data_IF_621864454498
#
_entry.id   IF_621864454498
#
_cell.length_a   1.000
_cell.length_b   1.000
_cell.length_c   1.000
_cell.angle_alpha   90.00
_cell.angle_beta   90.00
_cell.angle_gamma   90.00
#
_symmetry.space_group_name_H-M   'P 1'
#
loop_
_entity.id
_entity.type
_entity.pdbx_description
1 polymer ?
#
# COMPACT_ATOMS: atom_id res chain seq x y z
N UNK A 1 -22.72 -49.95 40.34
CA UNK A 1 -21.79 -48.79 40.66
C UNK A 1 -21.33 -48.56 39.84
N UNK A 2 -21.71 -46.96 39.37
CA UNK A 2 -20.82 -46.26 37.64
C UNK A 2 -20.55 -45.12 39.09
N UNK A 3 -19.19 -45.12 38.50
CA UNK A 3 -18.29 -43.79 39.02
C UNK A 3 -18.44 -42.93 38.11
N UNK A 4 -18.80 -41.66 38.33
CA UNK A 4 -18.85 -40.67 37.42
C UNK A 4 -17.15 -39.91 37.47
N UNK A 5 -17.21 -39.31 36.08
CA UNK A 5 -15.40 -38.68 36.55
C UNK A 5 -15.91 -37.33 36.53
N UNK A 6 -15.26 -36.29 37.08
CA UNK A 6 -14.97 -34.99 36.91
C UNK A 6 -14.46 -34.38 35.74
N UNK A 7 -15.33 -33.69 35.07
CA UNK A 7 -15.03 -32.95 34.54
C UNK A 7 -14.24 -31.78 34.27
N UNK A 8 -13.27 -31.63 33.60
CA UNK A 8 -11.97 -30.71 33.85
C UNK A 8 -12.50 -29.09 33.39
N UNK A 9 -12.16 -28.54 34.80
CA UNK A 9 -12.84 -27.01 34.54
C UNK A 9 -11.21 -26.23 33.13
N UNK A 10 -12.26 -26.04 32.26
CA UNK A 10 -11.42 -24.87 31.76
C UNK A 10 -11.29 -23.44 31.79
N UNK A 11 -9.58 -24.15 32.49
CA UNK A 11 -9.14 -22.85 32.00
C UNK A 11 -8.99 -22.87 31.52
N UNK A 12 -9.33 -21.35 31.05
CA UNK A 12 -8.94 -20.40 30.06
C UNK A 12 -7.13 -20.08 30.08
N UNK A 13 -6.60 -20.04 29.00
CA UNK A 13 -5.00 -20.18 28.81
C UNK A 13 -5.08 -18.20 29.44
N UNK A 14 -4.27 -17.96 30.17
CA UNK A 14 -4.30 -16.47 30.05
C UNK A 14 -4.21 -15.73 29.34
N UNK A 15 -5.21 -14.85 28.70
CA UNK A 15 -5.45 -14.21 27.69
C UNK A 15 -3.73 -13.25 27.03
N UNK A 16 -3.32 -13.59 25.97
CA UNK A 16 -2.22 -13.31 25.73
C UNK A 16 -1.85 -11.33 26.36
N UNK A 17 -0.34 -11.16 26.44
CA UNK A 17 -0.49 -9.91 27.09
C UNK A 17 -0.93 -9.07 26.20
N UNK A 18 -1.78 -7.73 26.50
CA UNK A 18 -2.50 -6.40 26.03
C UNK A 18 -1.08 -6.17 25.00
N UNK A 19 -0.96 -6.19 23.75
CA UNK A 19 -0.22 -5.31 23.39
C UNK A 19 -0.34 -3.89 23.13
N UNK A 20 -0.12 -3.11 24.40
CA UNK A 20 0.56 -1.61 24.66
C UNK A 20 0.81 -1.57 22.68
N UNK A 21 -0.15 -0.32 22.81
CA UNK A 21 -0.55 0.49 21.92
C UNK A 21 1.34 0.92 21.30
N UNK A 22 1.80 0.10 20.09
CA UNK A 22 2.35 0.47 19.12
C UNK A 22 2.64 1.98 18.67
N UNK A 23 3.30 2.59 19.53
CA UNK A 23 3.85 3.90 19.18
C UNK A 23 4.67 3.62 17.87
N UNK A 24 4.46 4.40 16.86
CA UNK A 24 5.36 4.46 16.06
C UNK A 24 6.80 4.27 15.31
N UNK A 25 7.69 3.97 16.79
CA UNK A 25 8.77 3.68 16.20
C UNK A 25 9.40 2.48 17.34
N UNK A 26 8.43 2.12 18.12
CA UNK A 26 9.07 1.28 18.90
C UNK A 26 9.58 -0.38 18.46
N UNK A 27 10.46 -0.68 17.95
CA UNK A 27 10.81 -1.94 17.57
C UNK A 27 10.50 -2.99 18.28
N UNK A 28 9.72 -3.91 17.41
CA UNK A 28 9.10 -5.60 18.76
C UNK A 28 9.99 -5.98 18.87
N UNK A 29 10.07 -6.16 20.30
CA UNK A 29 10.88 -7.22 21.28
C UNK A 29 10.26 -8.64 21.86
N UNK A 30 10.90 -9.89 22.04
CA UNK A 30 10.98 -10.73 21.86
C UNK A 30 10.40 -10.85 23.96
N UNK A 31 10.18 -11.74 24.45
CA UNK A 31 10.18 -11.94 25.77
C UNK A 31 11.37 -11.90 27.06
N UNK A 32 12.43 -12.05 26.58
CA UNK A 32 14.30 -11.46 26.78
C UNK A 32 14.31 -9.91 26.23
N UNK A 33 13.16 -9.40 25.96
CA UNK A 33 13.58 -7.48 25.72
C UNK A 33 14.52 -7.45 24.81
N UNK A 34 14.82 -8.25 23.76
CA UNK A 34 15.86 -7.94 22.67
C UNK A 34 14.93 -7.78 21.26
N UNK A 35 15.77 -6.90 20.59
CA UNK A 35 15.25 -6.69 19.74
C UNK A 35 14.76 -7.21 18.33
N UNK A 36 13.51 -7.70 17.94
CA UNK A 36 13.52 -8.50 16.83
C UNK A 36 13.52 -7.69 15.12
N UNK A 37 13.97 -8.35 14.20
CA UNK A 37 13.79 -8.04 13.24
C UNK A 37 12.38 -7.49 12.69
N UNK A 38 12.27 -6.03 12.26
CA UNK A 38 11.42 -6.12 11.47
C UNK A 38 10.38 -6.36 10.51
N UNK A 39 10.83 -6.97 10.08
CA UNK A 39 10.81 -7.75 8.41
C UNK A 39 10.30 -9.21 8.65
N UNK A 40 11.00 -9.73 9.75
CA UNK A 40 10.83 -11.29 9.68
C UNK A 40 10.38 -11.43 11.08
N UNK A 41 10.19 -11.22 12.27
CA UNK A 41 9.81 -11.18 12.88
C UNK A 41 9.99 -12.45 14.35
N UNK A 42 10.90 -13.20 13.73
CA UNK A 42 11.21 -14.40 14.21
C UNK A 42 13.04 -13.98 14.58
N UNK A 43 13.91 -13.70 13.81
CA UNK A 43 15.29 -13.39 14.44
C UNK A 43 15.59 -12.38 15.27
N UNK A 44 16.47 -12.60 15.95
CA UNK A 44 16.68 -11.41 16.67
C UNK A 44 17.76 -10.43 15.90
N UNK A 45 18.04 -9.32 16.50
CA UNK A 45 18.69 -8.17 15.87
C UNK A 45 19.67 -8.26 16.05
N UNK A 46 20.96 -8.92 15.51
CA UNK A 46 22.59 -8.93 16.27
C UNK A 46 22.51 -7.48 17.00
N UNK A 47 23.62 -7.68 17.89
CA UNK A 47 24.09 -6.22 18.36
C UNK A 47 24.82 -5.54 17.77
N UNK A 48 24.48 -4.41 17.24
CA UNK A 48 25.77 -3.52 16.43
C UNK A 48 26.60 -2.86 16.79
N UNK A 49 27.64 -3.11 16.85
CA UNK A 49 29.64 -2.86 17.15
C UNK A 49 29.58 -1.66 16.44
N UNK A 50 28.54 -0.55 16.28
CA UNK A 50 28.54 0.97 15.89
C UNK A 50 27.31 1.88 16.48
N UNK A 51 27.48 3.43 15.63
CA UNK A 51 27.24 3.73 16.54
C UNK A 51 25.20 3.90 16.46
N UNK A 52 25.61 2.92 15.38
CA UNK A 52 23.86 2.93 14.54
C UNK A 52 22.73 2.00 14.76
N UNK A 53 22.01 1.61 15.68
CA UNK A 53 21.26 0.52 15.88
C UNK A 53 20.64 0.18 14.27
N UNK A 54 21.09 -1.82 14.16
CA UNK A 54 20.33 -2.19 12.93
C UNK A 54 19.26 -2.44 13.45
N UNK A 55 18.25 -2.57 12.38
CA UNK A 55 16.40 -2.86 12.62
C UNK A 55 16.14 -4.47 11.83
N UNK A 56 17.37 -4.38 10.97
CA UNK A 56 16.96 -6.20 10.25
C UNK A 56 17.69 -6.86 10.99
N UNK A 57 17.74 -8.36 10.42
CA UNK A 57 18.79 -9.47 11.30
C UNK A 57 19.71 -9.42 10.02
N UNK A 58 19.53 -9.52 8.77
CA UNK A 58 20.20 -9.86 7.29
C UNK A 58 19.91 -8.75 6.65
N UNK A 59 20.64 -8.81 5.50
CA UNK A 59 20.79 -8.06 4.49
C UNK A 59 19.71 -8.41 3.12
N UNK A 60 19.50 -10.12 3.52
CA UNK A 60 17.99 -10.14 2.89
C UNK A 60 17.04 -9.89 3.51
N UNK A 61 16.88 -9.91 4.85
CA UNK A 61 15.45 -9.35 4.98
C UNK A 61 15.21 -7.75 4.98
N UNK A 62 16.77 -6.72 4.88
CA UNK A 62 16.69 -5.23 4.54
C UNK A 62 16.02 -5.31 3.01
N UNK A 63 16.84 -6.34 1.98
CA UNK A 63 16.05 -6.49 0.87
C UNK A 63 14.89 -6.78 0.52
N UNK A 64 14.76 -7.42 1.57
CA UNK A 64 12.32 -8.18 0.91
C UNK A 64 11.87 -7.07 1.69
N UNK A 65 12.29 -6.30 2.74
CA UNK A 65 11.25 -5.18 3.41
C UNK A 65 11.27 -3.87 2.37
N UNK A 66 12.34 -3.61 1.83
CA UNK A 66 12.39 -2.53 0.75
C UNK A 66 11.18 -2.72 -0.53
N UNK A 67 11.65 -3.76 -1.30
CA UNK A 67 10.76 -4.65 -1.84
C UNK A 67 9.37 -4.79 -1.84
N UNK A 68 8.91 -5.12 -0.38
CA UNK A 68 7.39 -4.77 -0.01
C UNK A 68 7.23 -3.67 0.16
N UNK A 69 7.65 -2.51 0.69
CA UNK A 69 7.20 -1.61 0.63
C UNK A 69 7.80 -0.59 -0.81
N UNK A 70 8.22 -1.17 -1.69
CA UNK A 70 7.74 -0.43 -2.91
C UNK A 70 7.03 -1.17 -3.85
N UNK A 71 6.39 -2.15 -3.18
CA UNK A 71 5.10 -3.06 -4.02
C UNK A 71 4.57 -2.32 -3.51
N UNK A 72 4.12 -2.51 -2.25
CA UNK A 72 3.41 -1.32 -1.64
C UNK A 72 2.51 -0.13 -2.03
N UNK A 73 3.84 0.62 -2.36
CA UNK A 73 3.50 1.88 -2.60
C UNK A 73 2.68 2.05 -3.72
N UNK A 74 3.44 1.01 -5.27
CA UNK A 74 2.97 0.44 -6.34
C UNK A 74 1.53 0.45 -6.24
N UNK A 75 1.71 -0.36 -5.79
CA UNK A 75 -0.60 -0.79 -5.20
C UNK A 75 -1.25 0.19 -4.85
N UNK A 76 -0.76 0.93 -3.42
CA UNK A 76 -1.36 2.10 -3.36
C UNK A 76 -1.56 3.09 -3.95
N UNK A 77 -0.90 3.06 -5.15
CA UNK A 77 -0.71 4.72 -6.33
C UNK A 77 -1.88 3.97 -6.91
N UNK A 78 -1.71 2.69 -7.89
CA UNK A 78 -2.79 1.75 -8.34
C UNK A 78 -3.97 2.20 -8.24
N UNK A 79 -4.35 2.39 -7.19
CA UNK A 79 -5.22 1.97 -6.40
C UNK A 79 -6.40 3.39 -6.03
N UNK A 80 -5.34 4.41 -6.05
CA UNK A 80 -6.01 5.47 -5.69
C UNK A 80 -6.35 6.40 -6.94
N UNK A 81 -5.48 6.09 -8.34
CA UNK A 81 -6.00 6.11 -9.42
C UNK A 81 -6.96 5.34 -9.75
N UNK A 82 -7.51 4.19 -10.00
CA UNK A 82 -8.42 3.15 -10.20
C UNK A 82 -10.07 4.10 -9.11
N UNK A 83 -9.88 4.45 -7.83
CA UNK A 83 -10.57 5.20 -7.96
C UNK A 83 -10.79 6.70 -7.95
N UNK A 84 -9.62 7.61 -8.60
CA UNK A 84 -9.86 9.08 -9.11
C UNK A 84 -10.81 8.78 -10.07
N UNK A 85 -10.09 7.90 -10.87
CA UNK A 85 -10.94 7.23 -12.37
C UNK A 85 -12.34 6.92 -12.22
N UNK A 86 -12.96 6.20 -10.95
CA UNK A 86 -14.29 6.23 -11.07
C UNK A 86 -14.56 6.76 -10.50
N UNK A 87 -14.33 8.04 -9.54
CA UNK A 87 -14.92 9.18 -9.45
C UNK A 87 -15.04 10.45 -10.25
N UNK A 88 -14.30 10.50 -11.15
CA UNK A 88 -14.11 11.20 -12.47
C UNK A 88 -15.51 10.97 -13.34
N UNK A 89 -15.78 9.47 -13.47
CA UNK A 89 -16.37 8.78 -14.31
C UNK A 89 -17.77 9.42 -14.16
N UNK A 90 -18.22 9.09 -12.59
CA UNK A 90 -19.42 9.41 -11.92
C UNK A 90 -19.96 11.15 -12.12
N UNK A 91 -19.09 11.64 -11.66
CA UNK A 91 -19.50 13.17 -12.07
C UNK A 91 -19.38 13.63 -13.49
N UNK A 92 -19.25 12.59 -14.29
CA UNK A 92 -19.14 13.37 -16.28
C UNK A 92 -20.82 12.46 -16.52
N UNK A 93 -21.10 11.11 -15.79
CA UNK A 93 -22.28 10.84 -15.77
C UNK A 93 -23.48 11.58 -15.58
N UNK A 94 -23.39 12.26 -14.45
CA UNK A 94 -24.15 13.22 -13.48
C UNK A 94 -24.53 14.35 -14.38
N UNK A 95 -23.36 15.24 -15.00
CA UNK A 95 -23.53 16.19 -15.95
C UNK A 95 -24.03 16.11 -16.75
N UNK A 96 -24.14 14.82 -18.12
CA UNK A 96 -24.69 14.81 -18.88
C UNK A 96 -25.80 14.56 -18.66
N UNK A 97 -26.49 13.63 -17.53
CA UNK A 97 -28.23 14.02 -17.57
C UNK A 97 -28.55 14.76 -17.27
N UNK A 98 -28.04 16.63 -17.09
CA UNK A 98 -28.48 17.70 -16.51
C UNK A 98 -28.47 18.39 -17.94
N UNK A 99 -27.75 18.40 -18.66
CA UNK A 99 -27.96 19.16 -19.95
C UNK A 99 -28.71 18.75 -20.75
N UNK A 100 -29.29 17.96 -21.11
CA UNK A 100 -30.58 17.33 -22.16
C UNK A 100 -31.58 17.76 -21.78
N UNK A 101 -32.06 17.87 -19.76
CA UNK A 101 -33.55 18.27 -19.78
C UNK A 101 -33.67 19.88 -19.74
N UNK A 102 -34.15 20.15 -20.82
CA UNK A 102 -34.70 21.71 -20.82
C UNK A 102 -36.03 22.14 -20.02
N UNK A 103 -36.76 20.88 -19.52
CA UNK A 103 -37.93 20.50 -18.40
C UNK A 103 -37.67 20.91 -17.16
N UNK A 104 -36.38 20.07 -16.50
CA UNK A 104 -35.87 20.38 -15.24
C UNK A 104 -36.48 21.96 -14.46
N UNK A 105 -37.23 22.71 -15.27
CA UNK A 105 -37.38 24.00 -14.56
C UNK A 105 -38.86 23.87 -14.03
N UNK A 106 -39.27 22.90 -13.22
CA UNK A 106 -40.36 22.80 -11.98
C UNK A 106 -39.45 23.10 -10.85
N UNK A 107 -39.51 24.28 -10.35
CA UNK A 107 -40.85 24.78 -9.65
C UNK A 107 -41.77 23.83 -8.44
N UNK A 108 -40.97 23.39 -7.21
CA UNK A 108 -41.22 23.32 -6.25
C UNK A 108 -40.61 23.47 -5.23
N UNK A 109 -41.15 24.73 -4.94
CA UNK A 109 -40.67 24.96 -2.98
C UNK A 109 -41.14 24.39 -2.03
N UNK A 110 -40.85 24.06 -1.10
CA UNK A 110 -41.45 24.30 0.40
C UNK A 110 -42.47 22.35 0.31
N UNK A 111 -41.59 21.41 1.44
CA UNK A 111 -42.09 20.14 1.53
C UNK A 111 -41.49 19.00 2.16
N UNK A 112 -41.07 19.42 3.23
CA UNK A 112 -41.09 18.40 4.51
C UNK A 112 -39.65 18.15 5.13
N UNK A 113 -39.67 17.60 6.30
CA UNK A 113 -39.31 16.77 6.89
C UNK A 113 -39.01 15.50 6.67
N UNK A 114 -38.18 14.41 6.88
CA UNK A 114 -38.14 13.45 7.42
C UNK A 114 -36.80 12.69 7.62
N UNK A 115 -36.63 12.49 9.17
CA UNK A 115 -35.53 11.19 9.45
C UNK A 115 -36.18 10.11 9.31
N UNK A 116 -35.02 9.15 8.63
CA UNK A 116 -35.06 7.72 9.09
C UNK A 116 -34.11 7.65 8.32
N UNK A 117 -33.27 7.15 9.15
CA UNK A 117 -32.80 5.94 10.27
C UNK A 117 -32.75 4.45 9.56
N UNK A 118 -31.93 3.91 9.75
CA UNK A 118 -31.86 2.42 9.81
C UNK A 118 -31.72 1.80 8.57
N UNK A 119 -30.79 1.12 7.75
CA UNK A 119 -30.51 0.07 7.44
C UNK A 119 -28.61 -0.49 7.19
N UNK A 120 -28.59 -1.69 8.55
CA UNK A 120 -27.80 -2.66 8.47
C UNK A 120 -28.18 -3.58 7.11
N UNK A 121 -27.20 -3.74 6.67
CA UNK A 121 -26.83 -4.89 5.65
C UNK A 121 -25.82 -5.18 5.55
N UNK A 122 -24.55 -5.60 6.21
CA UNK A 122 -23.67 -6.44 6.04
C UNK A 122 -23.80 -7.45 5.30
N UNK A 123 -23.60 -8.14 4.04
CA UNK A 123 -22.84 -9.37 3.34
C UNK A 123 -21.99 -9.66 3.98
N UNK A 124 -21.96 -10.85 4.69
CA UNK A 124 -20.88 -11.83 5.01
C UNK A 124 -20.44 -12.33 3.95
N UNK A 125 -19.23 -11.52 3.73
CA UNK A 125 -18.28 -12.50 2.65
C UNK A 125 -17.29 -13.45 2.82
N UNK A 126 -18.82 -14.90 2.66
CA UNK A 126 -17.73 -15.79 2.71
C UNK A 126 -16.37 -15.88 2.08
N UNK A 127 -15.41 -15.53 2.88
CA UNK A 127 -14.02 -15.95 1.97
C UNK A 127 -14.13 -17.66 1.86
N UNK A 128 -13.41 -17.31 0.40
CA UNK A 128 -12.65 -18.72 -0.44
C UNK A 128 -12.10 -19.30 0.57
N UNK A 129 -12.32 -20.80 0.95
CA UNK A 129 -11.27 -21.54 1.70
C UNK A 129 -10.17 -21.56 0.25
N UNK A 130 -8.92 -21.19 0.43
CA UNK A 130 -7.57 -21.33 -0.80
C UNK A 130 -7.69 -23.06 -0.88
N UNK A 131 -7.62 -23.46 -2.20
CA UNK A 131 -7.65 -25.16 -2.06
C UNK A 131 -6.04 -25.25 -1.90
N UNK A 132 -5.98 -26.69 -1.81
CA UNK A 132 -4.36 -27.27 -1.31
C UNK A 132 -3.57 -26.99 -2.81
N UNK A 133 -2.43 -25.73 -2.80
CA UNK A 133 -1.71 -25.73 -3.51
C UNK A 133 -0.72 -26.93 -3.84
N UNK A 134 -1.06 -27.29 -5.26
CA UNK A 134 -0.73 -28.08 -5.73
C UNK A 134 1.53 -28.46 -6.06
N UNK A 135 2.13 -29.88 -5.52
CA UNK A 135 3.36 -29.26 -5.63
C UNK A 135 3.45 -28.88 -6.80
N UNK A 136 4.58 -27.75 -6.77
CA UNK A 136 4.66 -26.72 -8.35
C UNK A 136 5.86 -27.79 -8.76
N UNK A 137 6.17 -28.22 -9.91
CA UNK A 137 6.96 -28.59 -10.47
C UNK A 137 8.44 -28.00 -9.84
N UNK A 138 9.43 -28.58 -9.99
CA UNK A 138 10.94 -27.68 -10.24
C UNK A 138 11.44 -26.60 -10.83
N UNK A 139 10.78 -25.78 -10.87
CA UNK A 139 11.44 -24.47 -12.03
C UNK A 139 12.72 -24.30 -12.17
N UNK A 140 12.84 -24.84 -13.23
CA UNK A 140 14.41 -25.10 -14.34
C UNK A 140 14.74 -23.99 -14.54
N UNK A 141 15.89 -23.61 -13.87
CA UNK A 141 16.52 -22.05 -14.14
C UNK A 141 16.73 -21.88 -15.87
N UNK A 142 16.03 -20.63 -15.89
CA UNK A 142 16.28 -20.19 -17.65
C UNK A 142 18.20 -20.66 -18.42
N UNK A 143 18.15 -21.50 -18.90
CA UNK A 143 19.38 -22.03 -19.45
C UNK A 143 19.45 -21.05 -20.22
N UNK A 144 20.89 -20.24 -19.95
CA UNK A 144 21.51 -18.90 -20.64
C UNK A 144 21.81 -18.70 -21.90
N UNK A 145 21.25 -20.22 -23.07
CA UNK A 145 21.86 -20.15 -24.34
C UNK A 145 21.08 -19.72 -25.08
N UNK A 146 20.06 -19.22 -24.81
CA UNK A 146 19.10 -18.64 -25.41
C UNK A 146 18.55 -16.97 -25.97
N UNK A 147 19.52 -16.01 -25.11
CA UNK A 147 19.16 -14.76 -24.86
C UNK A 147 20.41 -14.21 -25.39
N UNK A 148 21.33 -15.12 -26.30
CA UNK A 148 22.39 -14.15 -27.26
C UNK A 148 22.26 -14.02 -28.65
N UNK A 149 21.35 -14.46 -29.41
CA UNK A 149 21.00 -14.19 -30.87
C UNK A 149 20.07 -12.92 -31.00
N UNK A 150 19.51 -12.30 -30.21
CA UNK A 150 18.38 -10.86 -30.83
C UNK A 150 19.18 -9.49 -30.54
N UNK A 151 20.44 -9.38 -30.06
CA UNK A 151 21.61 -7.73 -30.17
C UNK A 151 21.91 -7.10 -31.18
N UNK A 152 20.82 -7.69 -32.30
CA UNK A 152 22.39 -7.11 -33.53
C UNK A 152 21.12 -6.71 -34.53
N UNK A 153 19.83 -5.71 -33.86
CA UNK A 153 18.90 -4.79 -34.86
C UNK A 153 18.40 -4.07 -34.21
N UNK A 154 18.72 -2.87 -33.49
CA UNK A 154 18.09 -1.55 -32.91
C UNK A 154 19.38 -0.61 -32.74
N UNK A 155 20.17 -0.29 -34.12
CA UNK A 155 20.88 0.83 -34.27
C UNK A 155 19.99 1.88 -35.34
N UNK A 156 20.47 3.01 -34.76
CA UNK A 156 19.87 4.18 -35.51
C UNK A 156 18.43 4.81 -35.49
N UNK A 157 17.95 5.01 -34.45
CA UNK A 157 17.32 6.49 -34.11
C UNK A 157 17.31 6.68 -32.40
N UNK A 158 18.31 7.09 -32.63
CA UNK A 158 19.07 8.56 -30.84
C UNK A 158 18.78 9.23 -31.70
N UNK A 159 17.69 10.35 -32.02
CA UNK A 159 17.38 11.55 -31.96
C UNK A 159 18.68 12.36 -30.41
N UNK A 160 19.47 13.24 -30.80
CA UNK A 160 20.33 13.75 -30.08
C UNK A 160 19.56 14.41 -29.04
N UNK A 161 20.34 14.46 -27.97
CA UNK A 161 19.63 14.37 -26.34
C UNK A 161 20.06 16.52 -26.53
N UNK A 162 18.72 17.18 -26.40
CA UNK A 162 19.13 18.29 -26.02
C UNK A 162 19.96 18.35 -24.65
N UNK A 163 21.17 19.20 -25.20
CA UNK A 163 22.01 19.79 -24.38
C UNK A 163 21.24 20.65 -22.74
N UNK A 164 21.99 19.99 -21.83
CA UNK A 164 21.34 19.59 -20.63
C UNK A 164 21.32 21.94 -20.36
N UNK A 165 20.20 22.21 -20.40
CA UNK A 165 20.19 23.68 -20.12
C UNK A 165 19.88 24.02 -18.68
N UNK A 166 21.84 24.32 -18.51
CA UNK A 166 21.65 24.67 -16.84
C UNK A 166 20.40 25.75 -16.42
N UNK A 167 19.98 24.73 -15.22
CA UNK A 167 19.31 25.53 -14.75
C UNK A 167 19.58 27.05 -13.89
N UNK A 168 20.62 27.49 -14.11
CA UNK A 168 21.26 28.82 -13.71
C UNK A 168 21.32 29.67 -14.76
N UNK A 169 20.58 29.84 -15.83
CA UNK A 169 20.14 31.01 -16.83
C UNK A 169 18.68 31.32 -16.29
N UNK A 170 17.83 30.81 -15.47
CA UNK A 170 16.39 30.75 -15.56
C UNK A 170 16.05 32.07 -14.61
N UNK A 171 17.10 32.04 -13.69
CA UNK A 171 17.17 32.97 -12.48
C UNK A 171 17.59 34.41 -12.65
N UNK A 172 17.97 34.81 -14.10
CA UNK A 172 18.98 35.99 -14.50
C UNK A 172 17.65 36.49 -15.09
N UNK A 173 16.13 35.92 -15.82
CA UNK A 173 15.40 37.01 -16.21
C UNK A 173 14.42 37.06 -15.65
N UNK A 174 14.09 37.12 -14.10
CA UNK A 174 13.13 37.84 -13.31
C UNK A 174 13.23 39.12 -13.35
N UNK A 175 12.06 39.96 -14.11
CA UNK A 175 12.09 41.48 -14.22
C UNK A 175 12.52 41.83 -12.72
N UNK A 176 13.01 42.97 -12.37
CA UNK A 176 12.73 43.52 -11.11
C UNK A 176 11.50 44.82 -10.65
N UNK A 177 10.78 44.18 -10.19
CA UNK A 177 9.52 44.92 -9.47
C UNK A 177 10.09 46.11 -9.14
N UNK A 178 9.27 47.37 -9.73
CA UNK A 178 9.60 48.60 -9.15
C UNK A 178 9.23 48.58 -7.72
N UNK A 179 9.50 48.65 -6.39
CA UNK A 179 9.35 48.93 -5.62
C UNK A 179 8.89 50.30 -5.65
N UNK A 180 7.60 50.28 -5.34
CA UNK A 180 6.96 51.96 -4.50
C UNK A 180 6.07 51.42 -3.84
N UNK A 181 7.13 51.92 -2.37
CA UNK A 181 5.79 51.84 -1.09
C UNK A 181 6.29 53.54 -0.89
N UNK A 182 5.19 54.39 -0.65
CA UNK A 182 5.04 55.46 -0.14
C UNK A 182 4.34 55.08 1.49
#
# INVERSE_FOLDING_TARGET
>A
MYVTAPHPTGGWPPSAGTVTGMTQGEIPRDADGRRLCEHCLVKPVPESLGTKPRSYCSRNCRQRAYEARRQGRFVKQTVNMALLRERMMRANATQATSRDNPEAKSRDDAGDQATSRDVASAPAATRPTPAPAEPRPPVQPPTQAALFEEEDQADEEEAPRPPARRMTDLLKQMPKLPGGFG
#
